data_IF_805289405206
#
_entry.id   IF_805289405206
#
_cell.length_a   1.000
_cell.length_b   1.000
_cell.length_c   1.000
_cell.angle_alpha   90.00
_cell.angle_beta   90.00
_cell.angle_gamma   90.00
#
_symmetry.space_group_name_H-M   'P 1'
#
loop_
_entity.id
_entity.type
_entity.pdbx_description
1 polymer ?
#
# COMPACT_ATOMS: atom_id res chain seq x y z
N UNK A 1 -13.65 -5.96 -15.02
CA UNK A 1 -12.71 -5.37 -14.42
C UNK A 1 -12.63 -6.52 -13.72
N UNK A 2 -11.39 -7.12 -13.25
CA UNK A 2 -11.23 -8.91 -12.34
C UNK A 2 -10.92 -7.54 -11.12
N UNK A 3 -11.03 -8.93 -9.51
CA UNK A 3 -10.35 -8.14 -9.01
C UNK A 3 -8.89 -8.78 -8.74
N UNK A 4 -8.64 -9.45 -9.24
CA UNK A 4 -6.94 -9.93 -9.75
C UNK A 4 -6.22 -8.86 -10.44
N UNK A 5 -6.83 -7.91 -11.19
CA UNK A 5 -6.26 -6.84 -12.04
C UNK A 5 -5.97 -5.81 -10.77
N UNK A 6 -7.08 -5.22 -10.43
CA UNK A 6 -7.11 -4.09 -9.14
C UNK A 6 -5.85 -4.81 -8.53
N UNK A 7 -6.11 -5.79 -7.67
CA UNK A 7 -4.96 -6.14 -6.54
C UNK A 7 -3.49 -5.79 -7.26
N UNK A 8 -3.11 -6.67 -8.55
CA UNK A 8 -1.79 -6.22 -9.05
C UNK A 8 -1.71 -4.59 -9.47
N UNK A 9 -2.26 -4.19 -9.75
CA UNK A 9 -2.33 -2.79 -9.56
C UNK A 9 -1.96 -1.62 -8.50
N UNK A 10 -2.57 -2.34 -7.47
CA UNK A 10 -1.90 -1.68 -6.22
C UNK A 10 -0.97 -2.16 -5.66
N UNK A 11 -0.73 -3.38 -5.76
CA UNK A 11 0.64 -4.10 -5.20
C UNK A 11 1.66 -3.12 -6.09
N UNK A 12 1.62 -3.06 -7.57
CA UNK A 12 2.82 -2.28 -8.33
C UNK A 12 3.13 -1.03 -8.07
N UNK A 13 1.95 -0.33 -7.55
CA UNK A 13 1.69 0.94 -6.86
C UNK A 13 2.72 1.30 -5.77
N UNK A 14 2.48 0.09 -4.90
CA UNK A 14 3.02 0.01 -3.63
C UNK A 14 4.56 -0.14 -3.20
N UNK A 15 4.83 -1.22 -4.63
CA UNK A 15 6.15 -1.62 -4.79
C UNK A 15 7.04 -0.58 -5.39
N UNK A 16 6.31 0.77 -6.19
CA UNK A 16 6.90 1.85 -6.42
C UNK A 16 7.13 3.04 -5.30
N UNK A 17 6.56 2.98 -4.26
CA UNK A 17 6.47 3.73 -2.87
C UNK A 17 7.94 3.29 -2.10
N UNK A 18 8.51 2.17 -2.61
CA UNK A 18 9.86 1.47 -1.95
C UNK A 18 11.44 2.22 -2.65
N UNK A 19 10.98 2.16 -3.67
CA UNK A 19 12.16 2.64 -4.24
C UNK A 19 12.16 4.46 -4.22
N UNK A 20 13.28 4.69 -3.12
CA UNK A 20 13.98 6.05 -2.81
C UNK A 20 14.15 6.78 -3.70
N UNK A 21 14.51 6.23 -5.01
CA UNK A 21 14.57 6.89 -6.29
C UNK A 21 13.57 8.16 -6.63
N UNK A 22 12.57 7.31 -6.62
CA UNK A 22 10.84 7.66 -7.12
C UNK A 22 10.28 8.50 -6.13
N UNK A 23 10.56 8.06 -4.70
CA UNK A 23 10.18 8.55 -3.69
C UNK A 23 11.07 10.12 -3.90
N UNK A 24 12.20 10.20 -3.87
CA UNK A 24 12.85 11.56 -3.94
C UNK A 24 12.66 12.33 -4.74
N UNK A 25 12.00 11.58 -5.94
CA UNK A 25 11.08 12.71 -7.53
C UNK A 25 10.03 12.89 -6.81
N UNK A 26 9.08 12.07 -6.01
CA UNK A 26 7.84 12.52 -6.15
C UNK A 26 7.67 13.86 -4.85
N UNK A 27 8.19 13.56 -3.94
CA UNK A 27 8.57 14.67 -2.65
C UNK A 27 8.57 16.00 -3.20
N UNK A 28 9.51 16.34 -4.22
CA UNK A 28 10.26 16.96 -5.04
C UNK A 28 9.08 18.07 -6.30
N UNK A 29 7.91 17.42 -6.43
CA UNK A 29 6.90 17.56 -7.25
C UNK A 29 5.43 17.24 -7.24
N UNK A 30 5.23 18.56 -6.34
CA UNK A 30 4.02 18.66 -5.87
C UNK A 30 2.60 18.19 -6.87
N UNK A 31 2.80 18.16 -7.84
CA UNK A 31 1.84 18.23 -8.93
C UNK A 31 1.53 16.09 -9.04
N UNK A 32 2.55 15.95 -8.81
CA UNK A 32 3.21 14.42 -8.92
C UNK A 32 2.64 13.65 -7.72
N UNK A 33 2.63 14.24 -6.81
CA UNK A 33 1.69 13.83 -5.58
C UNK A 33 0.28 13.94 -5.69
N UNK A 34 -0.12 15.04 -6.33
CA UNK A 34 -1.57 15.16 -6.11
C UNK A 34 -2.35 14.52 -7.18
N UNK A 35 -1.53 13.84 -8.77
CA UNK A 35 -1.95 13.06 -9.08
C UNK A 35 -1.47 11.48 -8.81
N UNK A 36 -0.95 10.89 -8.06
CA UNK A 36 -0.43 9.98 -6.97
C UNK A 36 -1.63 9.52 -5.98
N UNK A 37 -2.02 10.90 -5.49
CA UNK A 37 -3.36 10.94 -4.44
C UNK A 37 -4.33 10.79 -5.06
N UNK A 38 -5.08 11.00 -6.29
CA UNK A 38 -6.11 10.56 -7.24
C UNK A 38 -6.14 9.19 -7.35
N UNK A 39 -4.82 8.82 -8.26
CA UNK A 39 -4.94 7.48 -8.35
C UNK A 39 -5.23 6.48 -7.14
N UNK A 40 -4.22 6.76 -6.30
CA UNK A 40 -4.65 6.11 -4.76
C UNK A 40 -6.35 6.23 -4.43
N UNK A 41 -7.02 7.09 -4.63
CA UNK A 41 -8.19 7.31 -4.05
C UNK A 41 -8.85 6.41 -4.63
N UNK A 42 -8.85 6.33 -6.36
CA UNK A 42 -9.57 5.76 -7.13
C UNK A 42 -9.31 4.29 -7.18
N UNK A 43 -7.89 3.57 -6.83
CA UNK A 43 -8.05 2.62 -6.43
C UNK A 43 -8.56 2.04 -5.26
N UNK A 44 -8.14 2.94 -4.35
CA UNK A 44 -8.92 2.63 -2.67
C UNK A 44 -10.84 2.40 -2.81
N UNK A 45 -11.87 3.01 -3.59
CA UNK A 45 -12.89 2.96 -4.42
C UNK A 45 -12.91 1.43 -5.17
N UNK A 46 -12.03 1.17 -6.11
CA UNK A 46 -12.40 -0.10 -6.15
C UNK A 46 -12.29 -1.01 -5.55
N UNK A 47 -11.06 -1.30 -4.65
CA UNK A 47 -11.64 -2.12 -3.40
C UNK A 47 -12.07 -2.31 -3.00
N UNK A 48 -13.21 -1.39 -2.12
CA UNK A 48 -14.24 -0.94 -1.74
C UNK A 48 -15.33 -1.93 -2.43
N UNK A 49 -15.13 -2.33 -3.83
CA UNK A 49 -16.38 -2.08 -4.47
C UNK A 49 -16.25 -4.02 -4.85
N UNK A 50 -14.89 -4.37 -5.18
CA UNK A 50 -14.57 -5.34 -5.73
C UNK A 50 -13.93 -6.79 -5.08
N UNK A 51 -13.50 -5.85 -4.03
CA UNK A 51 -12.56 -6.82 -3.59
C UNK A 51 -12.83 -8.16 -2.58
N UNK A 52 -12.57 -9.14 -2.01
CA UNK A 52 -13.14 -9.75 -0.95
C UNK A 52 -13.62 -9.09 0.53
N UNK A 53 -14.08 -10.04 1.33
CA UNK A 53 -15.02 -9.34 2.63
C UNK A 53 -13.36 -9.25 3.25
N UNK A 54 -12.69 -9.86 3.43
CA UNK A 54 -11.44 -9.79 4.33
C UNK A 54 -10.14 -8.58 3.87
N UNK A 55 -10.38 -8.29 2.33
CA UNK A 55 -9.26 -7.08 1.86
C UNK A 55 -10.36 -5.78 2.45
N UNK A 56 -11.77 -5.99 1.98
CA UNK A 56 -12.52 -4.56 2.25
C UNK A 56 -12.57 -4.38 3.63
N UNK A 57 -12.67 -5.14 4.63
CA UNK A 57 -12.57 -5.15 6.18
C UNK A 57 -11.49 -4.70 6.31
N UNK A 58 -10.17 -5.19 5.96
CA UNK A 58 -9.36 -4.43 6.55
C UNK A 58 -8.76 -2.81 5.80
N UNK A 59 -9.15 -2.74 4.65
CA UNK A 59 -9.30 -1.63 4.01
C UNK A 59 -10.24 -0.59 4.36
N UNK A 60 -11.25 -0.79 4.89
CA UNK A 60 -12.01 0.15 6.15
C UNK A 60 -11.42 0.46 7.34
N UNK A 61 -10.57 -0.73 7.57
CA UNK A 61 -10.06 -0.82 9.26
C UNK A 61 -8.48 0.48 9.08
N UNK A 62 -8.29 0.66 7.90
CA UNK A 62 -6.93 1.18 7.50
C UNK A 62 -7.56 2.81 7.25
N UNK A 63 -8.35 3.05 6.69
CA UNK A 63 -9.38 4.26 5.99
C UNK A 63 -9.70 5.28 7.56
N UNK A 64 -10.10 4.07 8.17
CA UNK A 64 -10.76 4.60 9.95
C UNK A 64 -9.15 5.10 10.13
N UNK A 65 -8.20 4.26 10.53
CA UNK A 65 -7.05 4.86 11.00
C UNK A 65 -6.36 5.84 10.66
N UNK A 66 -6.16 5.66 9.32
CA UNK A 66 -6.10 7.14 8.63
C UNK A 66 -6.20 8.34 9.05
N UNK A 67 -7.88 8.39 8.97
CA UNK A 67 -8.38 9.49 9.21
C UNK A 67 -8.83 10.02 10.78
N UNK A 68 -8.37 9.04 11.50
CA UNK A 68 -8.31 9.55 13.54
C UNK A 68 -7.21 9.71 13.80
N UNK A 69 -5.53 9.34 13.16
CA UNK A 69 -4.76 9.56 14.53
C UNK A 69 -3.82 10.48 13.83
N UNK A 70 -3.95 11.96 13.92
CA UNK A 70 -3.17 13.30 13.41
C UNK A 70 -1.70 13.06 14.30
N UNK A 71 -0.89 13.30 14.26
CA UNK A 71 0.89 13.71 14.17
C UNK A 71 1.78 12.25 15.45
N UNK A 72 1.35 10.86 15.09
CA UNK A 72 2.20 9.92 15.77
C UNK A 72 1.90 8.62 15.63
N UNK A 73 0.65 8.16 15.12
CA UNK A 73 0.13 7.02 14.27
C UNK A 73 0.41 6.86 13.09
N UNK A 74 1.41 7.09 12.30
CA UNK A 74 1.93 6.91 11.45
C UNK A 74 2.33 5.49 11.05
N UNK A 75 2.95 4.81 12.25
CA UNK A 75 3.36 3.30 12.16
C UNK A 75 2.05 2.68 12.37
N UNK A 76 0.75 2.52 12.74
CA UNK A 76 -0.41 2.25 12.93
C UNK A 76 -0.96 2.16 11.57
N UNK A 77 -0.82 3.47 10.44
CA UNK A 77 -1.71 3.26 9.76
C UNK A 77 -0.79 2.73 8.51
N UNK A 78 0.43 2.67 8.79
CA UNK A 78 1.18 1.59 7.88
C UNK A 78 1.02 0.24 8.14
N UNK A 79 1.21 -0.30 9.24
CA UNK A 79 0.61 -1.34 9.89
C UNK A 79 -0.81 -2.14 9.15
N UNK A 80 -1.80 -0.83 9.67
CA UNK A 80 -3.01 -1.24 8.88
C UNK A 80 -2.89 -1.21 7.43
N UNK A 81 -2.31 -0.45 6.38
CA UNK A 81 -1.90 -0.89 5.72
C UNK A 81 -1.50 -1.94 5.00
N UNK A 82 -0.64 -2.22 5.62
CA UNK A 82 0.34 -3.92 5.32
C UNK A 82 -0.49 -4.60 5.49
N UNK A 83 -1.67 -4.87 6.29
CA UNK A 83 -2.38 -6.09 6.85
C UNK A 83 -3.56 -6.10 4.74
N UNK A 84 -3.99 -4.91 4.82
CA UNK A 84 -4.55 -4.64 3.59
C UNK A 84 -3.55 -5.34 2.17
N UNK A 85 -2.70 -5.16 1.61
CA UNK A 85 -1.35 -5.73 0.85
C UNK A 85 -1.64 -7.70 1.36
N UNK A 86 -1.23 -7.63 2.73
CA UNK A 86 -1.25 -9.26 2.89
C UNK A 86 -2.32 -9.97 2.17
N UNK A 87 -3.66 -9.12 2.77
CA UNK A 87 -5.12 -10.37 2.48
C UNK A 87 -5.23 -9.99 0.82
N UNK A 88 -4.30 -9.21 0.13
CA UNK A 88 -4.86 -9.27 -1.41
C UNK A 88 -3.71 -9.96 -2.09
N UNK A 89 -2.48 -10.41 -1.21
CA UNK A 89 -1.53 -11.24 -1.79
C UNK A 89 -2.13 -12.89 -1.66
N UNK A 90 -3.18 -12.71 0.07
CA UNK A 90 -3.60 -14.58 0.16
C UNK A 90 -4.69 -14.57 -0.92
N UNK A 91 -5.47 -13.56 -1.10
CA UNK A 91 -6.53 -13.98 -2.62
C UNK A 91 -5.90 -14.04 -3.94
N UNK A 92 -4.27 -13.53 -4.33
CA UNK A 92 -3.87 -14.03 -5.42
C UNK A 92 -3.28 -15.08 -5.40
N UNK A 93 -2.76 -15.67 -4.25
CA UNK A 93 -1.50 -16.97 -4.41
C UNK A 93 -2.09 -18.17 -5.12
N UNK A 94 -3.57 -18.21 -4.77
CA UNK A 94 -4.02 -19.63 -5.71
C UNK A 94 -4.11 -19.27 -7.22
N UNK A 95 -4.11 -18.06 -7.69
CA UNK A 95 -4.36 -17.33 -9.20
C UNK A 95 -2.96 -16.56 -10.16
N UNK A 96 -1.96 -16.13 -9.05
CA UNK A 96 -1.09 -15.69 -9.46
C UNK A 96 -0.07 -16.03 -8.58
N UNK A 97 0.33 -17.48 -8.36
CA UNK A 97 1.25 -17.63 -7.31
C UNK A 97 3.12 -16.36 -7.91
N UNK A 98 3.13 -16.50 -9.04
CA UNK A 98 4.22 -15.66 -9.59
C UNK A 98 4.44 -14.39 -8.85
N UNK A 99 3.41 -13.43 -9.06
CA UNK A 99 3.69 -11.89 -8.60
C UNK A 99 3.68 -11.91 -6.66
N UNK A 100 3.34 -12.80 -6.47
CA UNK A 100 3.97 -13.14 -4.65
C UNK A 100 5.35 -13.52 -4.51
N UNK A 101 5.84 -14.34 -5.20
CA UNK A 101 7.17 -14.72 -5.54
C UNK A 101 8.33 -13.27 -5.26
N UNK A 102 7.73 -12.11 -5.72
CA UNK A 102 8.79 -11.21 -6.73
C UNK A 102 8.57 -10.01 -4.72
N UNK A 103 7.49 -10.54 -4.08
CA UNK A 103 7.35 -9.06 -3.37
C UNK A 103 7.57 -10.02 -1.81
N UNK A 104 8.92 -10.97 -1.45
CA UNK A 104 9.12 -11.43 -0.32
C UNK A 104 9.55 -10.40 0.41
N UNK A 105 8.70 -9.42 1.03
CA UNK A 105 8.98 -8.46 2.17
C UNK A 105 7.86 -8.34 3.07
N UNK A 106 8.79 -8.93 4.08
CA UNK A 106 7.61 -9.50 5.14
C UNK A 106 7.49 -8.02 5.97
N UNK A 107 5.86 -7.90 6.60
CA UNK A 107 5.79 -6.84 7.42
C UNK A 107 6.75 -6.42 8.43
N UNK A 108 7.78 -6.79 8.72
CA UNK A 108 8.88 -6.36 9.40
C UNK A 108 10.13 -6.04 8.30
N UNK A 109 10.68 -6.41 7.30
CA UNK A 109 11.16 -5.89 6.32
C UNK A 109 10.46 -4.76 5.58
N UNK A 110 9.30 -4.41 5.69
CA UNK A 110 8.51 -3.54 4.96
C UNK A 110 8.41 -2.07 6.45
N UNK A 111 8.78 -2.62 7.62
CA UNK A 111 8.36 -1.53 8.52
C UNK A 111 10.31 -1.33 8.61
N UNK A 112 11.14 -2.22 8.29
CA UNK A 112 12.65 -1.61 8.40
C UNK A 112 12.85 -1.31 7.51
N UNK A 113 12.55 -1.26 6.08
CA UNK A 113 13.38 -0.49 5.32
C UNK A 113 12.21 1.26 5.25
N UNK A 114 11.32 1.44 5.71
CA UNK A 114 11.14 2.99 5.74
C UNK A 114 11.47 3.37 7.19
N UNK A 115 11.62 3.00 8.22
CA UNK A 115 11.78 3.28 9.26
C UNK A 115 13.64 3.60 9.31
N UNK A 116 14.10 2.69 8.57
CA UNK A 116 15.79 2.95 7.76
C UNK A 116 15.80 4.60 6.93
N UNK A 117 14.91 4.51 6.29
CA UNK A 117 14.51 6.05 5.58
C UNK A 117 14.63 7.11 6.78
N UNK A 118 14.05 6.92 7.33
CA UNK A 118 13.68 8.43 8.61
C UNK A 118 15.12 8.44 9.32
N UNK A 119 15.78 7.64 9.74
CA UNK A 119 17.24 7.78 9.88
C UNK A 119 18.20 8.54 9.23
N UNK A 120 18.31 8.18 7.91
CA UNK A 120 19.09 8.49 6.90
C UNK A 120 18.65 9.96 6.40
N UNK A 121 17.51 10.20 7.05
CA UNK A 121 17.07 11.98 6.14
C UNK A 121 16.97 12.81 7.65
N UNK A 122 18.45 12.74 8.78
CA UNK A 122 18.80 13.59 9.74
C UNK A 122 20.32 14.12 9.69
#
# INVERSE_FOLDING_TARGET
MKKEDVYCEVLDMFAQFFDSHLQGQIAKHPKRQFELGKEMAKVGMRLGIIGSDDVVKKYVKFRLIAQTEPGGGFEKVLQAFLGVMMAMREDLLPVKPQIIRLTTCTTEHLLGTFLAGEKMGR
#
